data_IF_073983249182
#
_entry.id   IF_073983249182
#
_cell.length_a   1.000
_cell.length_b   1.000
_cell.length_c   1.000
_cell.angle_alpha   90.00
_cell.angle_beta   90.00
_cell.angle_gamma   90.00
#
_symmetry.space_group_name_H-M   'P 1'
#
loop_
_entity.id
_entity.type
_entity.pdbx_description
1 polymer ?
#
# COMPACT_ATOMS: atom_id res chain seq x y z
N UNK A 1 -41.78 -25.06 15.91
CA UNK A 1 -41.61 -26.13 15.51
C UNK A 1 -39.94 -26.85 15.36
N UNK A 2 -38.89 -25.63 14.57
CA UNK A 2 -37.38 -25.65 15.04
C UNK A 2 -37.03 -25.23 16.28
N UNK A 3 -37.29 -24.85 17.04
CA UNK A 3 -36.80 -23.90 18.94
C UNK A 3 -36.91 -25.47 19.44
N UNK A 4 -37.75 -26.37 19.15
CA UNK A 4 -37.96 -27.69 20.51
C UNK A 4 -36.95 -28.35 20.14
N UNK A 5 -36.16 -28.77 19.41
CA UNK A 5 -35.04 -29.75 18.68
C UNK A 5 -33.88 -28.87 19.29
N UNK A 6 -33.16 -28.17 19.45
CA UNK A 6 -32.31 -27.27 19.59
C UNK A 6 -31.56 -27.15 21.02
N UNK A 7 -32.71 -27.46 22.24
CA UNK A 7 -32.89 -27.77 23.82
C UNK A 7 -32.75 -28.68 24.40
N UNK A 8 -32.47 -30.37 23.16
CA UNK A 8 -32.13 -31.48 23.96
C UNK A 8 -31.09 -32.12 23.65
N UNK A 9 -30.19 -31.23 23.27
CA UNK A 9 -28.59 -31.61 23.45
C UNK A 9 -27.52 -30.69 24.16
N UNK A 10 -27.11 -31.35 25.28
CA UNK A 10 -26.34 -30.80 26.28
C UNK A 10 -26.04 -30.03 27.47
N UNK A 11 -25.94 -29.98 28.46
CA UNK A 11 -26.40 -30.09 29.79
C UNK A 11 -27.28 -30.14 30.58
N UNK A 12 -27.74 -30.63 31.04
CA UNK A 12 -29.00 -30.76 31.85
C UNK A 12 -28.30 -30.26 33.49
N UNK A 13 -27.31 -30.26 34.08
CA UNK A 13 -26.04 -29.76 34.69
C UNK A 13 -26.30 -28.01 34.82
N UNK A 14 -26.05 -27.16 33.93
CA UNK A 14 -26.13 -26.01 33.74
C UNK A 14 -27.16 -25.07 33.99
N UNK A 15 -28.31 -25.81 33.64
CA UNK A 15 -29.67 -25.47 33.89
C UNK A 15 -30.16 -25.13 35.24
N UNK A 16 -30.10 -26.09 35.86
CA UNK A 16 -30.07 -26.28 37.43
C UNK A 16 -29.44 -25.41 38.44
N UNK A 17 -28.61 -25.02 38.04
CA UNK A 17 -27.72 -24.49 38.76
C UNK A 17 -28.18 -22.23 38.49
N UNK A 18 -28.49 -22.59 37.13
CA UNK A 18 -29.08 -20.88 36.82
C UNK A 18 -30.10 -20.95 37.68
N UNK A 19 -31.43 -22.22 37.72
CA UNK A 19 -32.71 -22.23 38.13
C UNK A 19 -32.60 -21.77 39.89
N UNK A 20 -31.65 -22.29 40.17
CA UNK A 20 -31.32 -22.01 41.87
C UNK A 20 -30.71 -20.40 42.21
N UNK A 21 -30.14 -19.87 41.11
CA UNK A 21 -29.62 -18.12 41.86
C UNK A 21 -30.82 -17.60 41.14
N UNK A 22 -31.68 -17.92 40.03
CA UNK A 22 -33.03 -17.32 39.55
C UNK A 22 -34.08 -16.87 40.59
N UNK A 23 -34.27 -17.70 42.08
CA UNK A 23 -35.42 -17.67 42.62
C UNK A 23 -35.21 -16.39 43.42
N UNK A 24 -34.36 -15.92 43.36
CA UNK A 24 -34.30 -14.67 44.21
C UNK A 24 -34.03 -13.20 43.62
N UNK A 25 -33.99 -13.58 42.45
CA UNK A 25 -34.36 -11.95 41.79
C UNK A 25 -35.95 -11.69 40.86
N UNK A 26 -36.14 -11.03 41.61
CA UNK A 26 -37.40 -10.69 41.14
C UNK A 26 -37.39 -9.91 39.68
N UNK A 27 -36.82 -10.11 38.46
CA UNK A 27 -36.55 -9.15 37.22
C UNK A 27 -37.69 -9.51 36.29
N UNK A 28 -38.63 -8.82 35.92
CA UNK A 28 -39.88 -8.85 35.48
C UNK A 28 -39.60 -9.62 33.96
N UNK A 29 -40.12 -10.46 33.20
CA UNK A 29 -40.38 -11.22 32.35
C UNK A 29 -39.83 -10.28 31.12
N UNK A 30 -40.19 -9.31 30.78
CA UNK A 30 -40.06 -8.23 29.85
C UNK A 30 -38.58 -7.72 29.92
N UNK A 31 -37.91 -8.00 30.63
CA UNK A 31 -36.28 -7.63 30.97
C UNK A 31 -35.68 -8.62 30.74
N UNK A 32 -35.84 -9.80 31.11
CA UNK A 32 -35.46 -11.57 30.47
C UNK A 32 -35.48 -11.75 29.44
N UNK A 33 -36.52 -11.20 28.94
CA UNK A 33 -36.97 -11.72 27.35
C UNK A 33 -35.93 -10.85 26.18
N UNK A 34 -36.08 -9.50 26.64
CA UNK A 34 -34.93 -8.26 26.07
C UNK A 34 -33.25 -9.07 26.63
N UNK A 35 -33.29 -9.42 27.55
CA UNK A 35 -31.50 -9.69 27.80
C UNK A 35 -31.02 -11.27 26.68
N UNK A 36 -32.16 -11.75 27.16
CA UNK A 36 -32.19 -13.36 26.05
C UNK A 36 -32.03 -12.75 24.25
N UNK A 37 -32.76 -12.18 24.10
CA UNK A 37 -32.46 -11.18 22.47
C UNK A 37 -31.44 -10.67 22.23
N UNK A 38 -31.00 -10.01 23.48
CA UNK A 38 -29.29 -9.47 22.87
C UNK A 38 -28.96 -10.25 22.74
N UNK A 39 -28.82 -11.17 24.11
CA UNK A 39 -27.74 -12.08 24.14
C UNK A 39 -27.63 -13.28 22.72
N UNK A 40 -28.88 -13.44 21.93
CA UNK A 40 -28.90 -14.31 21.04
C UNK A 40 -28.49 -13.35 19.46
N UNK A 41 -29.02 -12.38 19.48
CA UNK A 41 -28.42 -11.50 18.47
C UNK A 41 -26.88 -10.94 18.85
N UNK A 42 -26.12 -10.97 19.80
CA UNK A 42 -24.54 -11.00 19.76
C UNK A 42 -24.11 -12.23 20.02
N UNK A 43 -24.64 -13.24 19.62
CA UNK A 43 -24.09 -14.72 19.44
C UNK A 43 -24.07 -14.82 17.88
N UNK A 44 -25.37 -14.65 16.96
CA UNK A 44 -25.74 -14.57 15.67
C UNK A 44 -24.49 -13.78 15.46
N UNK A 45 -24.79 -12.55 15.72
CA UNK A 45 -23.47 -10.87 15.18
C UNK A 45 -21.58 -11.75 14.99
N UNK A 46 -21.37 -12.33 16.33
CA UNK A 46 -20.39 -13.17 17.01
C UNK A 46 -20.21 -14.09 15.65
N UNK A 47 -20.69 -15.11 15.39
CA UNK A 47 -21.17 -16.32 14.33
C UNK A 47 -20.64 -15.84 12.76
N UNK A 48 -21.69 -14.80 12.54
CA UNK A 48 -21.59 -13.69 11.32
C UNK A 48 -20.22 -13.01 11.14
N UNK A 49 -19.55 -12.99 11.60
CA UNK A 49 -18.79 -11.96 12.27
C UNK A 49 -17.18 -12.80 11.66
N UNK A 50 -17.33 -14.13 12.93
CA UNK A 50 -16.02 -15.12 12.55
C UNK A 50 -16.14 -15.59 11.12
N UNK A 51 -17.16 -15.59 10.19
CA UNK A 51 -17.56 -15.58 8.82
C UNK A 51 -16.63 -14.55 7.58
N UNK A 52 -17.12 -13.40 8.39
CA UNK A 52 -16.02 -12.66 7.79
C UNK A 52 -14.83 -12.25 7.67
N UNK A 53 -13.91 -12.80 8.97
CA UNK A 53 -12.61 -12.56 8.91
C UNK A 53 -12.07 -14.15 8.66
N UNK A 54 -12.83 -15.13 8.94
CA UNK A 54 -12.18 -16.98 8.50
C UNK A 54 -12.46 -17.40 6.82
N UNK A 55 -13.08 -16.11 6.05
CA UNK A 55 -13.84 -16.10 4.71
C UNK A 55 -11.96 -16.05 3.80
N UNK A 56 -11.26 -17.32 3.52
CA UNK A 56 -9.91 -17.31 2.40
C UNK A 56 -10.12 -16.45 1.58
N UNK A 57 -11.17 -16.29 0.72
CA UNK A 57 -12.24 -15.99 -0.42
C UNK A 57 -12.14 -14.07 -0.20
N UNK A 58 -12.43 -13.83 0.93
CA UNK A 58 -12.47 -12.45 1.26
C UNK A 58 -10.47 -11.95 1.84
N UNK A 59 -10.04 -12.50 2.30
CA UNK A 59 -8.78 -12.45 2.46
C UNK A 59 -7.86 -12.05 1.59
N UNK A 60 -7.91 -13.09 0.76
CA UNK A 60 -7.23 -13.19 -0.72
C UNK A 60 -7.37 -12.02 -1.61
N UNK A 61 -9.17 -11.81 -1.68
CA UNK A 61 -9.41 -10.56 -2.74
C UNK A 61 -9.07 -8.81 -2.14
N UNK A 62 -9.09 -9.31 -0.62
CA UNK A 62 -8.25 -8.16 0.04
C UNK A 62 -6.77 -7.98 -0.33
N UNK A 63 -5.95 -9.44 -0.23
CA UNK A 63 -4.57 -8.94 -0.80
C UNK A 63 -4.44 -8.67 -2.15
N UNK A 64 -5.24 -9.26 -3.23
CA UNK A 64 -5.42 -8.98 -4.21
C UNK A 64 -5.30 -7.45 -4.59
N UNK A 65 -6.08 -6.67 -3.70
CA UNK A 65 -6.52 -5.15 -4.09
C UNK A 65 -5.41 -4.36 -3.92
N UNK A 66 -4.99 -4.87 -2.78
CA UNK A 66 -3.41 -3.74 -2.31
C UNK A 66 -2.11 -4.46 -3.04
N UNK A 67 -1.94 -5.40 -2.95
CA UNK A 67 -0.90 -5.73 -3.64
C UNK A 67 -0.65 -5.69 -5.16
N UNK A 68 -2.12 -5.35 -6.25
CA UNK A 68 -2.33 -4.68 -7.15
C UNK A 68 -1.94 -3.30 -7.24
N UNK A 69 -2.37 -2.41 -6.28
CA UNK A 69 -1.65 -1.16 -5.98
C UNK A 69 -0.02 -0.95 -5.29
N UNK A 70 -0.10 -2.19 -5.39
CA UNK A 70 2.01 -1.58 -5.26
C UNK A 70 2.69 -2.50 -6.58
N UNK A 71 1.81 -3.36 -7.38
CA UNK A 71 2.57 -3.74 -8.32
C UNK A 71 2.21 -2.31 -9.33
N UNK A 72 1.14 -1.42 -9.25
CA UNK A 72 0.93 0.09 -9.96
C UNK A 72 2.54 0.83 -9.41
N UNK A 73 3.00 0.96 -8.34
CA UNK A 73 3.48 1.76 -7.95
C UNK A 73 5.02 1.35 -8.31
N UNK A 74 5.21 0.11 -8.03
CA UNK A 74 6.57 -0.88 -8.79
C UNK A 74 6.50 -0.27 -10.34
N UNK A 75 5.71 -0.59 -10.83
CA UNK A 75 6.01 -0.21 -12.29
C UNK A 75 6.50 1.17 -12.75
N UNK A 76 5.93 2.52 -12.12
CA UNK A 76 5.98 3.61 -12.05
C UNK A 76 7.44 3.77 -11.58
N UNK A 77 7.79 3.06 -10.57
CA UNK A 77 9.03 3.59 -10.30
C UNK A 77 10.44 3.31 -10.88
N UNK A 78 9.99 1.85 -11.77
CA UNK A 78 11.01 1.55 -12.78
C UNK A 78 10.98 1.86 -13.94
N UNK A 79 9.73 2.22 -14.35
CA UNK A 79 9.57 3.07 -16.20
C UNK A 79 10.16 3.68 -16.59
N UNK A 80 11.04 4.93 -16.00
CA UNK A 80 12.27 5.13 -16.59
C UNK A 80 13.68 4.97 -16.73
N UNK A 81 14.00 3.38 -16.30
CA UNK A 81 15.27 3.04 -16.17
C UNK A 81 15.16 2.37 -17.80
N UNK A 82 14.45 2.26 -18.69
CA UNK A 82 15.04 1.20 -19.90
C UNK A 82 14.51 2.41 -21.07
N UNK A 83 13.97 3.73 -20.36
CA UNK A 83 14.15 4.97 -21.49
C UNK A 83 15.20 6.27 -21.18
N UNK A 84 16.65 5.65 -20.80
CA UNK A 84 17.44 6.52 -20.38
C UNK A 84 18.25 6.79 -21.65
N UNK A 85 18.39 6.00 -22.61
CA UNK A 85 18.73 6.21 -23.85
C UNK A 85 18.17 7.40 -24.85
N UNK A 86 16.59 7.17 -24.58
CA UNK A 86 15.59 7.96 -25.04
C UNK A 86 15.98 9.39 -24.76
N UNK A 87 15.89 9.19 -23.42
CA UNK A 87 15.85 10.71 -22.63
C UNK A 87 17.02 11.51 -23.47
N UNK A 88 18.17 11.33 -23.15
CA UNK A 88 18.88 11.37 -23.45
C UNK A 88 19.33 12.31 -25.28
N UNK A 89 18.48 11.38 -26.12
CA UNK A 89 18.52 11.61 -27.59
C UNK A 89 17.03 12.99 -27.69
N UNK A 90 16.07 12.73 -27.31
CA UNK A 90 14.96 13.66 -27.25
C UNK A 90 14.82 14.89 -26.71
N UNK A 91 15.08 14.51 -24.91
CA UNK A 91 15.32 15.42 -24.42
C UNK A 91 16.73 16.57 -24.18
N UNK A 92 17.63 15.99 -24.89
CA UNK A 92 18.56 16.25 -24.27
C UNK A 92 19.14 16.13 -22.85
N UNK A 93 19.02 15.30 -21.89
CA UNK A 93 19.29 15.22 -20.64
C UNK A 93 20.80 14.60 -20.66
N UNK A 94 21.49 14.74 -19.75
CA UNK A 94 22.63 14.19 -19.57
C UNK A 94 22.92 13.11 -18.42
N UNK A 95 23.35 12.60 -18.34
CA UNK A 95 23.71 11.95 -17.18
C UNK A 95 23.87 12.16 -16.14
N UNK A 96 24.51 13.21 -15.52
CA UNK A 96 24.07 14.02 -14.23
C UNK A 96 22.09 14.19 -13.94
N UNK A 97 21.72 14.95 -15.07
CA UNK A 97 20.46 15.38 -15.64
C UNK A 97 19.37 14.19 -14.69
N UNK A 98 19.69 12.88 -15.66
CA UNK A 98 19.06 11.85 -14.73
C UNK A 98 19.83 10.98 -13.56
N UNK A 99 20.92 11.31 -13.34
CA UNK A 99 21.35 10.99 -11.95
C UNK A 99 20.03 12.14 -10.77
N UNK A 100 20.16 13.35 -10.90
CA UNK A 100 19.46 14.36 -9.81
C UNK A 100 18.34 13.54 -10.22
N UNK A 101 17.59 13.48 -11.10
CA UNK A 101 16.25 12.50 -11.50
C UNK A 101 16.37 11.47 -10.76
N UNK A 102 16.89 10.48 -10.98
CA UNK A 102 17.05 9.02 -10.04
C UNK A 102 16.90 9.33 -8.48
N UNK A 103 17.78 10.53 -8.30
CA UNK A 103 18.26 10.22 -6.97
C UNK A 103 16.95 11.01 -5.84
N UNK A 104 16.14 12.01 -7.15
CA UNK A 104 15.02 12.38 -6.07
C UNK A 104 14.08 11.61 -5.41
N UNK A 105 13.77 10.37 -6.15
CA UNK A 105 12.99 9.73 -5.18
C UNK A 105 13.29 9.63 -3.79
N UNK A 106 14.45 9.59 -2.86
CA UNK A 106 14.58 9.60 -1.76
C UNK A 106 14.97 10.65 -0.92
N UNK A 107 14.73 11.92 -1.93
CA UNK A 107 14.90 13.43 -0.86
C UNK A 107 13.77 13.90 -0.13
N UNK A 108 12.41 13.00 -0.24
CA UNK A 108 12.07 13.76 1.22
C UNK A 108 12.18 12.55 1.95
N UNK A 109 12.32 11.11 1.51
CA UNK A 109 12.22 9.91 2.64
C UNK A 109 13.45 10.04 3.28
N UNK A 110 14.92 10.11 3.27
CA UNK A 110 15.66 10.24 3.38
C UNK A 110 16.20 12.03 4.59
N UNK A 111 15.82 13.01 3.76
CA UNK A 111 16.07 14.28 4.20
C UNK A 111 15.30 15.15 4.74
N UNK A 112 13.86 14.26 4.97
CA UNK A 112 12.54 14.84 5.60
C UNK A 112 11.98 13.72 6.69
N UNK A 113 12.80 12.74 6.68
CA UNK A 113 12.49 11.47 7.38
C UNK A 113 10.59 10.86 7.72
N UNK A 114 10.28 11.33 5.76
CA UNK A 114 8.99 10.84 5.60
C UNK A 114 8.28 9.75 6.01
N UNK A 115 9.24 8.89 5.39
CA UNK A 115 8.96 7.08 6.19
C UNK A 115 8.03 7.07 7.69
N UNK A 116 9.45 8.04 8.75
CA UNK A 116 9.12 7.37 9.89
C UNK A 116 7.69 8.39 9.99
N UNK A 117 7.48 9.44 9.44
CA UNK A 117 6.27 10.83 9.62
C UNK A 117 5.46 9.66 9.46
N UNK A 118 5.34 9.05 8.01
CA UNK A 118 3.78 8.25 7.31
C UNK A 118 3.66 7.27 8.42
N UNK A 119 4.77 6.79 8.97
CA UNK A 119 4.70 5.57 10.30
C UNK A 119 3.56 5.95 11.03
N UNK A 120 4.21 7.02 12.06
CA UNK A 120 3.36 7.52 12.98
C UNK A 120 1.61 7.87 12.27
N UNK A 121 2.02 8.57 11.56
CA UNK A 121 0.45 8.82 10.76
C UNK A 121 -0.40 7.28 10.63
N UNK A 122 0.57 5.95 9.94
CA UNK A 122 -0.41 5.24 10.17
C UNK A 122 -1.03 4.65 11.04
N UNK A 123 -0.07 4.93 12.50
CA UNK A 123 -0.22 4.41 13.65
C UNK A 123 -1.54 4.96 14.23
N UNK A 124 -1.39 6.54 14.09
CA UNK A 124 -2.12 7.31 14.62
C UNK A 124 -3.76 7.62 14.03
N UNK A 125 -3.80 7.54 12.38
CA UNK A 125 -4.76 7.97 11.76
C UNK A 125 -5.59 6.37 11.11
N UNK A 126 -4.62 5.59 11.26
CA UNK A 126 -5.07 4.01 10.60
C UNK A 126 -5.19 3.90 9.20
N UNK A 127 -4.82 2.51 8.72
CA UNK A 127 -4.83 2.18 7.70
C UNK A 127 -5.15 2.49 6.35
N UNK A 128 -6.55 3.14 6.76
CA UNK A 128 -7.25 3.67 5.50
C UNK A 128 -7.05 5.23 5.04
N UNK A 129 -6.83 6.24 5.94
CA UNK A 129 -6.56 7.50 5.71
C UNK A 129 -4.94 7.30 5.17
N UNK A 130 -4.36 6.67 6.22
CA UNK A 130 -2.73 6.65 5.36
C UNK A 130 -2.47 6.05 4.46
N UNK A 131 -3.09 5.07 3.95
CA UNK A 131 -2.61 4.56 2.40
C UNK A 131 -3.80 5.18 1.26
N UNK A 132 -4.92 5.76 1.56
CA UNK A 132 -5.72 6.63 0.46
C UNK A 132 -5.01 7.72 0.19
N UNK A 133 -4.27 8.52 1.45
CA UNK A 133 -3.21 9.85 0.86
C UNK A 133 -1.75 9.50 0.39
N UNK A 134 -1.48 8.07 0.50
CA UNK A 134 -0.28 7.16 0.06
C UNK A 134 -0.57 7.03 -1.55
N UNK A 135 -1.71 7.10 -2.13
CA UNK A 135 -2.33 6.53 -3.33
C UNK A 135 -2.51 7.73 -4.00
N UNK A 136 -3.21 9.15 -3.22
CA UNK A 136 -3.26 10.32 -3.69
C UNK A 136 -1.99 11.15 -4.17
N UNK A 137 -0.86 11.06 -3.60
CA UNK A 137 0.83 11.36 -3.31
C UNK A 137 1.38 10.55 -4.66
N UNK A 138 0.98 9.49 -4.35
CA UNK A 138 1.51 8.27 -5.95
C UNK A 138 0.90 9.08 -7.12
N UNK A 139 -0.47 9.40 -7.27
CA UNK A 139 -0.99 9.67 -8.39
C UNK A 139 -0.37 11.22 -9.03
N UNK A 140 -0.36 11.99 -7.96
CA UNK A 140 -0.21 13.42 -7.98
C UNK A 140 1.30 13.54 -8.27
N UNK A 141 2.23 12.90 -7.68
CA UNK A 141 3.87 12.65 -8.30
C UNK A 141 3.90 12.25 -9.79
N UNK A 142 3.00 10.97 -10.13
CA UNK A 142 3.35 10.99 -11.09
C UNK A 142 2.28 12.23 -12.78
N UNK A 143 1.85 12.29 -11.84
CA UNK A 143 0.98 13.45 -13.15
C UNK A 143 1.93 14.32 -13.14
N UNK A 144 2.88 15.12 -12.01
CA UNK A 144 3.85 15.86 -12.36
C UNK A 144 4.76 15.27 -12.86
N UNK A 145 5.37 14.20 -13.02
CA UNK A 145 6.53 13.71 -14.07
C UNK A 145 6.13 13.58 -15.32
N UNK A 146 4.56 12.97 -15.47
CA UNK A 146 4.47 13.44 -16.72
C UNK A 146 3.88 14.79 -17.31
N UNK A 147 3.41 15.54 -16.85
CA UNK A 147 3.40 17.04 -17.71
C UNK A 147 5.13 17.48 -17.87
N UNK A 148 6.28 17.27 -16.88
CA UNK A 148 7.32 17.53 -16.80
C UNK A 148 7.96 17.37 -18.52
N UNK A 149 7.61 15.52 -18.40
CA UNK A 149 8.36 14.91 -19.61
C UNK A 149 7.20 15.24 -20.89
N UNK A 150 5.91 15.60 -20.90
CA UNK A 150 4.94 15.95 -22.00
C UNK A 150 5.37 17.70 -22.39
N UNK A 151 5.67 18.32 -21.84
CA UNK A 151 5.63 19.97 -21.76
C UNK A 151 7.19 20.01 -22.29
N UNK A 152 6.79 21.16 -23.62
CA UNK A 152 8.25 21.53 -24.05
C UNK A 152 8.66 22.93 -23.33
N UNK A 153 9.92 22.98 -22.85
CA UNK A 153 10.72 23.89 -21.74
C UNK A 153 11.34 24.79 -22.79
N UNK A 154 11.50 26.16 -22.78
CA UNK A 154 12.81 26.82 -23.76
C UNK A 154 14.00 26.14 -23.03
N UNK A 155 14.96 26.30 -24.37
CA UNK A 155 16.22 25.91 -24.50
C UNK A 155 17.22 27.04 -23.64
N UNK A 156 17.62 26.44 -22.72
CA UNK A 156 18.53 27.43 -21.57
C UNK A 156 17.69 27.49 -20.25
N UNK A 157 16.48 27.29 -20.14
CA UNK A 157 15.52 27.41 -18.87
C UNK A 157 15.95 26.83 -17.46
N UNK A 158 16.70 27.51 -16.66
CA UNK A 158 17.35 26.98 -15.49
C UNK A 158 16.74 26.93 -14.35
N UNK A 159 16.03 26.38 -13.20
CA UNK A 159 15.55 26.38 -11.91
C UNK A 159 16.40 25.76 -11.09
N UNK A 160 17.44 26.94 -10.04
CA UNK A 160 18.46 26.18 -8.87
C UNK A 160 19.35 25.84 -9.89
N UNK A 161 19.62 26.02 -10.62
CA UNK A 161 21.22 25.07 -11.90
C UNK A 161 20.72 23.73 -11.97
N UNK A 162 19.54 23.57 -12.40
CA UNK A 162 18.93 22.52 -13.25
C UNK A 162 18.12 22.64 -13.92
N UNK A 163 17.98 22.21 -15.31
CA UNK A 163 17.00 22.34 -16.37
C UNK A 163 15.64 22.55 -15.32
N UNK A 164 15.17 23.45 -15.96
CA UNK A 164 13.22 23.46 -15.37
C UNK A 164 12.54 22.30 -15.11
N UNK A 165 12.78 21.27 -16.63
CA UNK A 165 12.52 19.75 -17.22
C UNK A 165 12.76 19.14 -15.88
N UNK A 166 13.79 18.96 -15.67
CA UNK A 166 14.84 17.63 -15.05
C UNK A 166 13.99 18.06 -13.39
N UNK A 167 13.95 19.64 -13.01
CA UNK A 167 13.71 19.80 -11.41
C UNK A 167 12.39 19.37 -11.02
N UNK A 168 11.34 19.84 -12.39
CA UNK A 168 9.95 19.32 -12.13
C UNK A 168 9.67 17.59 -12.03
N UNK A 169 10.10 16.86 -13.35
CA UNK A 169 10.25 15.76 -13.15
C UNK A 169 11.14 14.95 -12.01
N UNK A 170 12.17 15.59 -11.39
CA UNK A 170 12.41 15.15 -10.51
C UNK A 170 11.64 15.38 -8.96
N UNK A 171 11.03 16.24 -8.82
CA UNK A 171 9.96 16.64 -7.93
C UNK A 171 8.57 15.87 -7.96
N UNK A 172 7.73 15.63 -8.81
CA UNK A 172 7.03 14.46 -9.36
C UNK A 172 7.76 12.90 -8.93
N UNK A 173 9.18 12.75 -9.14
CA UNK A 173 9.10 11.53 -8.47
C UNK A 173 9.87 11.91 -7.30
N UNK A 174 10.02 12.70 -6.75
CA UNK A 174 10.54 12.78 -5.14
C UNK A 174 9.09 12.68 -4.41
N UNK A 175 7.99 13.07 -4.98
CA UNK A 175 6.32 13.30 -4.09
C UNK A 175 6.03 12.22 -4.20
N UNK A 176 6.10 10.97 -5.81
CA UNK A 176 5.84 9.75 -5.85
C UNK A 176 6.01 8.36 -4.85
N UNK A 177 7.80 8.69 -4.33
CA UNK A 177 8.78 8.59 -3.44
C UNK A 177 7.94 7.94 -2.10
N UNK A 178 7.42 9.34 -1.87
CA UNK A 178 6.82 9.19 -0.07
C UNK A 178 5.62 8.56 -0.42
N UNK A 179 4.60 9.00 -1.82
CA UNK A 179 3.71 7.66 -1.66
C UNK A 179 3.61 6.54 -1.77
N UNK A 180 5.01 5.73 -2.70
CA UNK A 180 4.93 4.78 -2.60
C UNK A 180 5.58 3.68 -1.24
N UNK A 181 5.84 4.76 -0.62
CA UNK A 181 7.13 4.22 0.60
C UNK A 181 5.96 4.11 1.74
N UNK A 182 5.37 5.25 1.91
CA UNK A 182 4.24 5.08 2.76
C UNK A 182 3.00 4.09 2.30
N UNK A 183 2.97 3.70 1.52
CA UNK A 183 1.75 2.61 0.44
C UNK A 183 2.46 1.23 1.31
N UNK A 184 3.80 0.97 1.10
CA UNK A 184 4.52 -0.48 1.36
C UNK A 184 3.95 -0.41 2.53
N UNK A 185 4.12 0.40 4.18
CA UNK A 185 4.20 0.09 5.13
C UNK A 185 2.77 -0.33 5.61
N UNK A 186 2.13 0.27 4.99
CA UNK A 186 0.58 0.41 5.09
C UNK A 186 0.21 -0.84 4.39
N UNK A 187 0.48 -1.40 3.21
CA UNK A 187 -0.22 -2.91 3.22
C UNK A 187 0.66 -3.88 3.78
N UNK A 188 1.78 -3.59 4.47
CA UNK A 188 2.10 -4.80 5.54
C UNK A 188 1.54 -4.66 6.46
N UNK A 189 1.01 -3.38 7.34
CA UNK A 189 0.10 -3.39 8.24
C UNK A 189 -1.38 -3.83 7.93
N UNK A 190 -1.88 -3.92 6.15
CA UNK A 190 -2.85 -4.68 6.14
C UNK A 190 -3.14 -5.73 5.91
N UNK A 191 -1.69 -6.48 5.75
CA UNK A 191 -1.52 -8.14 5.31
C UNK A 191 -1.61 -8.59 7.20
N UNK A 192 -0.54 -7.69 8.22
CA UNK A 192 -0.51 -8.06 9.37
C UNK A 192 -1.84 -8.52 10.33
N UNK A 193 -2.95 -7.25 9.55
CA UNK A 193 -4.30 -7.17 10.19
C UNK A 193 -4.95 -8.37 9.77
N UNK A 194 -5.23 -8.62 8.27
CA UNK A 194 -5.65 -9.44 7.59
C UNK A 194 -5.76 -11.03 7.95
N UNK A 195 -4.31 -10.63 8.00
CA UNK A 195 -3.51 -12.69 7.78
C UNK A 195 -3.27 -12.86 9.62
N UNK A 196 -3.31 -12.31 10.17
CA UNK A 196 -3.39 -12.52 11.81
C UNK A 196 -3.12 -13.96 12.33
N UNK A 197 -2.35 -14.88 12.49
CA UNK A 197 -2.58 -16.47 12.88
C UNK A 197 -3.34 -17.28 12.16
N UNK A 198 -2.76 -16.86 10.88
CA UNK A 198 -3.08 -17.41 9.49
C UNK A 198 -1.87 -17.61 8.26
N UNK A 199 -1.83 -17.75 6.84
CA UNK A 199 -0.97 -17.69 5.94
C UNK A 199 -0.04 -16.39 5.65
N UNK A 200 0.21 -15.94 6.93
CA UNK A 200 1.10 -14.19 7.15
C UNK A 200 2.25 -13.98 6.03
N UNK A 201 2.72 -15.58 6.43
CA UNK A 201 4.02 -15.10 5.60
C UNK A 201 4.10 -15.81 4.37
N UNK A 202 2.95 -15.99 3.52
CA UNK A 202 2.45 -16.18 2.13
C UNK A 202 2.00 -15.46 1.74
N UNK A 203 0.99 -14.86 2.11
CA UNK A 203 0.35 -13.48 1.94
C UNK A 203 1.54 -12.16 1.51
N UNK A 204 2.27 -12.03 2.41
CA UNK A 204 3.28 -11.29 2.27
C UNK A 204 4.57 -11.44 1.02
N UNK A 205 4.48 -13.16 1.03
CA UNK A 205 5.71 -13.45 -0.12
C UNK A 205 5.01 -12.98 -1.40
N UNK A 206 3.72 -13.43 -1.49
CA UNK A 206 3.02 -13.06 -2.50
C UNK A 206 2.54 -11.24 -3.31
N UNK A 207 2.54 -11.03 -1.79
CA UNK A 207 2.48 -9.33 -2.21
C UNK A 207 3.89 -8.47 -2.63
N UNK A 208 5.12 -9.21 -2.00
CA UNK A 208 6.40 -9.04 -2.69
C UNK A 208 6.31 -9.62 -4.18
N UNK A 209 6.29 -10.30 -4.43
CA UNK A 209 6.32 -11.15 -5.86
C UNK A 209 5.54 -10.41 -6.99
N UNK A 210 3.88 -9.95 -6.34
CA UNK A 210 3.36 -8.84 -7.16
C UNK A 210 4.29 -7.76 -7.75
N UNK A 211 4.70 -6.58 -6.26
CA UNK A 211 5.86 -5.91 -6.27
C UNK A 211 6.62 -5.98 -7.59
N UNK A 212 7.42 -6.93 -7.25
CA UNK A 212 8.38 -7.40 -8.39
C UNK A 212 7.70 -7.73 -9.70
N UNK A 213 7.09 -8.17 -10.14
CA UNK A 213 6.14 -8.64 -11.33
C UNK A 213 6.09 -6.54 -12.33
N UNK A 214 5.54 -5.98 -11.05
CA UNK A 214 5.66 -4.47 -11.55
C UNK A 214 6.70 -4.04 -12.27
N UNK A 215 8.04 -4.51 -11.31
CA UNK A 215 9.55 -3.89 -11.93
C UNK A 215 9.56 -4.52 -13.10
N UNK A 216 9.36 -5.58 -13.39
CA UNK A 216 9.99 -6.45 -15.11
C UNK A 216 9.17 -6.06 -15.31
N UNK A 217 7.54 -5.79 -15.45
CA UNK A 217 6.66 -5.16 -16.64
C UNK A 217 7.34 -3.95 -16.53
N UNK A 218 7.55 -3.28 -16.10
CA UNK A 218 7.92 -1.79 -16.59
C UNK A 218 9.55 -2.03 -17.24
N UNK A 219 10.58 -2.65 -17.08
CA UNK A 219 11.65 -2.82 -17.70
C UNK A 219 11.42 -3.78 -19.30
N UNK A 220 9.69 -4.43 -19.24
CA UNK A 220 9.98 -5.40 -20.51
C UNK A 220 9.19 -4.54 -21.32
N UNK A 221 8.01 -3.59 -20.94
CA UNK A 221 7.01 -3.20 -21.68
C UNK A 221 7.31 -1.37 -22.76
N UNK A 222 7.94 -0.95 -21.54
CA UNK A 222 8.07 0.86 -21.56
C UNK A 222 8.76 0.89 -22.95
N UNK A 223 9.72 0.44 -23.26
CA UNK A 223 10.09 0.63 -24.37
C UNK A 223 8.97 0.59 -25.72
N UNK A 224 8.92 -0.99 -25.76
CA UNK A 224 7.85 -1.22 -27.25
C UNK A 224 6.64 -0.41 -26.98
N UNK A 225 6.47 0.45 -25.54
CA UNK A 225 5.22 1.44 -25.66
C UNK A 225 5.16 2.59 -26.24
N UNK A 226 6.44 3.04 -25.61
CA UNK A 226 7.31 4.40 -26.06
C UNK A 226 7.09 4.50 -27.37
N UNK A 227 8.09 3.46 -28.22
CA UNK A 227 8.31 3.41 -29.97
C UNK A 227 6.92 3.24 -30.36
N UNK A 228 5.67 2.17 -29.89
CA UNK A 228 4.66 1.57 -30.55
C UNK A 228 3.58 3.33 -31.02
N UNK A 229 3.93 4.23 -29.99
CA UNK A 229 3.13 5.42 -29.93
C UNK A 229 4.04 6.37 -30.73
N UNK A 230 5.05 5.98 -30.92
CA UNK A 230 6.09 7.07 -31.39
C UNK A 230 6.06 7.51 -33.04
N UNK A 231 6.41 8.78 -33.62
CA UNK A 231 6.05 9.18 -34.78
C UNK A 231 7.27 9.02 -35.30
N UNK A 232 6.95 8.47 -37.07
CA UNK A 232 7.90 8.79 -37.92
C UNK A 232 8.17 10.23 -38.96
N UNK A 233 9.59 10.74 -38.54
CA UNK A 233 9.67 12.04 -39.25
C UNK A 233 9.45 12.22 -41.11
N UNK A 234 9.42 12.76 -41.55
CA UNK A 234 9.80 12.89 -43.17
C UNK A 234 11.41 11.95 -43.69
N UNK A 235 12.25 12.16 -42.64
CA UNK A 235 13.48 11.23 -43.08
C UNK A 235 13.18 10.05 -42.77
N UNK A 236 12.35 9.38 -42.23
CA UNK A 236 12.24 7.87 -41.83
C UNK A 236 12.73 7.64 -40.47
N UNK A 237 13.12 8.70 -39.75
CA UNK A 237 13.43 8.73 -38.43
C UNK A 237 12.36 8.63 -37.59
N UNK A 238 12.41 6.99 -36.71
CA UNK A 238 11.49 7.15 -35.61
C UNK A 238 11.68 7.89 -34.11
N UNK A 239 11.00 8.79 -34.09
CA UNK A 239 11.23 9.36 -32.30
C UNK A 239 9.87 8.76 -31.62
N UNK A 240 10.61 8.36 -31.05
CA UNK A 240 9.35 7.96 -29.61
C UNK A 240 8.87 8.55 -28.56
N UNK A 241 7.60 8.04 -28.45
CA UNK A 241 6.64 9.01 -27.28
C UNK A 241 7.38 8.86 -25.93
N UNK A 242 7.93 9.36 -25.03
CA UNK A 242 8.62 9.19 -23.95
C UNK A 242 7.15 9.81 -22.87
N UNK A 243 6.27 10.23 -23.02
CA UNK A 243 5.34 10.36 -22.12
C UNK A 243 4.23 9.06 -22.28
N UNK A 244 4.11 8.39 -23.55
CA UNK A 244 2.88 7.82 -23.56
C UNK A 244 2.91 6.36 -22.37
N UNK A 245 4.46 6.02 -21.83
CA UNK A 245 4.74 5.25 -20.75
C UNK A 245 4.42 5.48 -19.80
N UNK A 246 4.62 6.92 -19.34
CA UNK A 246 4.16 7.67 -17.95
C UNK A 246 2.48 8.01 -18.07
N UNK A 247 1.98 8.02 -18.82
CA UNK A 247 0.37 7.97 -19.25
C UNK A 247 -0.59 6.83 -19.16
N UNK A 248 0.56 5.29 -19.26
CA UNK A 248 -0.32 4.60 -18.90
C UNK A 248 -0.08 4.34 -17.22
N UNK A 249 1.26 4.78 -16.93
CA UNK A 249 1.44 4.58 -14.98
C UNK A 249 0.60 5.45 -14.39
N UNK A 250 0.34 6.80 -15.24
CA UNK A 250 -0.55 7.74 -14.23
C UNK A 250 -2.10 6.91 -14.33
N UNK A 251 -2.68 6.10 -15.45
CA UNK A 251 -4.37 5.16 -15.77
C UNK A 251 -4.17 4.29 -14.29
N UNK A 252 -3.13 3.28 -14.67
CA UNK A 252 -2.87 2.52 -14.20
C UNK A 252 -2.95 2.86 -11.97
N UNK A 253 -2.34 3.73 -11.85
CA UNK A 253 -2.24 4.25 -10.67
C UNK A 253 -3.89 4.64 -9.79
N UNK A 254 -4.44 5.53 -11.04
CA UNK A 254 -5.62 5.90 -10.73
C UNK A 254 -6.72 4.72 -10.45
N UNK A 255 -6.16 3.51 -11.02
CA UNK A 255 -7.10 2.52 -11.12
C UNK A 255 -6.43 1.62 -9.89
N UNK A 256 -5.31 1.62 -9.44
CA UNK A 256 -4.82 1.35 -8.03
C UNK A 256 -5.18 2.27 -6.75
N UNK A 257 -5.71 3.08 -7.34
CA UNK A 257 -6.89 4.06 -5.83
C UNK A 257 -7.48 3.41 -5.93
N UNK A 258 -8.31 3.74 -7.44
CA UNK A 258 -10.15 2.93 -7.14
C UNK A 258 -10.12 1.68 -6.47
N UNK A 259 -8.72 0.79 -6.59
CA UNK A 259 -8.79 -0.55 -6.22
C UNK A 259 -8.87 -0.60 -4.18
N UNK A 260 -7.39 0.58 -3.90
CA UNK A 260 -7.41 0.77 -2.69
C UNK A 260 -8.86 1.23 -1.97
N UNK A 261 -9.60 2.08 -2.90
CA UNK A 261 -10.83 2.80 -2.23
C UNK A 261 -11.84 1.44 -1.83
N UNK A 262 -11.81 0.75 -2.81
CA UNK A 262 -12.78 -0.89 -2.94
C UNK A 262 -11.92 -1.29 -1.30
N UNK A 263 -10.96 -1.56 -1.39
CA UNK A 263 -10.39 -2.20 0.06
C UNK A 263 -11.13 -1.49 1.54
N UNK A 264 -11.04 -0.22 1.44
CA UNK A 264 -11.27 0.65 2.50
C UNK A 264 -12.77 0.48 3.51
N UNK A 265 -13.62 -0.14 2.33
CA UNK A 265 -14.86 -0.80 2.44
C UNK A 265 -14.92 -2.03 3.78
N UNK A 266 -13.95 -2.75 2.95
CA UNK A 266 -14.09 -4.39 3.51
C UNK A 266 -12.99 -3.95 4.59
N UNK A 267 -12.25 -3.14 4.66
CA UNK A 267 -11.63 -2.63 6.32
C UNK A 267 -12.49 -1.81 7.16
N UNK A 268 -13.07 -1.24 6.89
CA UNK A 268 -14.54 -0.68 7.32
C UNK A 268 -14.96 -1.38 8.27
N UNK A 269 -15.68 -2.66 7.52
CA UNK A 269 -16.48 -3.74 7.80
C UNK A 269 -15.82 -4.70 8.84
N UNK A 270 -14.24 -4.88 8.70
CA UNK A 270 -13.45 -5.63 9.36
C UNK A 270 -13.23 -5.29 10.94
N UNK A 271 -13.15 -3.45 10.80
CA UNK A 271 -12.95 -3.21 12.51
C UNK A 271 -14.48 -3.08 13.22
N UNK A 272 -15.50 -2.83 12.49
CA UNK A 272 -17.12 -2.88 13.03
C UNK A 272 -17.26 -4.21 13.91
N UNK A 273 -16.67 -5.09 13.20
CA UNK A 273 -16.03 -6.68 13.51
C UNK A 273 -15.37 -6.47 14.89
N UNK A 274 -14.23 -6.02 15.15
CA UNK A 274 -13.12 -6.66 15.94
C UNK A 274 -13.61 -5.45 17.10
N UNK A 275 -14.25 -4.14 17.03
CA UNK A 275 -14.44 -3.62 18.27
C UNK A 275 -16.04 -4.02 18.84
N UNK A 276 -16.65 -4.98 18.27
CA UNK A 276 -17.88 -5.79 18.93
C UNK A 276 -17.46 -7.06 19.42
N UNK A 277 -16.30 -7.37 19.08
CA UNK A 277 -15.49 -8.09 19.58
C UNK A 277 -14.61 -7.90 21.39
N UNK A 278 -14.81 -6.60 21.30
CA UNK A 278 -13.91 -5.84 22.26
C UNK A 278 -12.36 -5.99 22.33
N UNK A 279 -11.75 -6.47 20.93
CA UNK A 279 -10.60 -6.41 20.61
C UNK A 279 -10.15 -5.30 20.92
N UNK A 280 -9.27 -4.78 22.02
CA UNK A 280 -8.33 -3.52 22.04
C UNK A 280 -7.53 -3.40 20.47
N UNK A 281 -7.41 -2.11 20.44
CA UNK A 281 -6.79 -2.00 19.44
C UNK A 281 -5.67 -1.61 19.49
N UNK A 282 -4.21 -1.94 18.94
CA UNK A 282 -2.91 -2.17 18.89
C UNK A 282 -2.50 -0.82 19.61
N UNK A 283 -1.49 -1.18 20.53
CA UNK A 283 -0.82 0.50 21.72
C UNK A 283 -0.61 1.33 19.91
N UNK A 284 -1.01 2.07 20.68
CA UNK A 284 -0.20 3.40 19.87
C UNK A 284 1.35 3.73 19.66
N UNK A 285 1.79 3.61 18.97
CA UNK A 285 3.42 3.74 18.71
C UNK A 285 3.63 5.32 20.02
N UNK A 286 4.75 4.91 20.84
CA UNK A 286 5.07 5.78 21.98
C UNK A 286 6.81 6.70 21.12
N UNK A 287 7.10 7.74 21.59
CA UNK A 287 8.26 8.33 21.04
C UNK A 287 9.31 7.41 21.86
N UNK A 288 8.86 6.67 23.04
CA UNK A 288 10.28 5.74 24.36
C UNK A 288 10.28 4.72 22.97
N UNK A 289 9.36 4.11 22.35
CA UNK A 289 9.93 3.07 21.47
C UNK A 289 10.90 3.08 20.37
N UNK A 290 11.25 4.20 20.26
CA UNK A 290 12.37 4.42 19.27
C UNK A 290 13.54 4.17 19.81
N UNK A 291 14.12 4.60 21.18
CA UNK A 291 14.95 4.52 22.05
C UNK A 291 15.18 3.17 22.32
N UNK A 292 14.25 2.19 22.56
CA UNK A 292 14.33 0.54 22.12
C UNK A 292 14.78 0.18 21.44
N UNK A 293 14.51 0.26 19.98
CA UNK A 293 14.58 -0.11 18.65
C UNK A 293 16.35 0.24 18.15
N UNK A 294 16.58 1.53 18.59
CA UNK A 294 17.97 2.02 18.64
C UNK A 294 19.08 1.13 19.35
N UNK A 295 18.54 0.70 20.52
CA UNK A 295 19.37 0.05 21.28
C UNK A 295 19.87 -1.10 21.29
N UNK A 296 19.04 -1.81 20.09
CA UNK A 296 18.40 -3.08 19.93
C UNK A 296 19.54 -2.97 19.12
N UNK A 297 20.39 -4.36 19.60
CA UNK A 297 22.12 -5.01 18.49
C UNK A 297 21.32 -5.55 17.32
N UNK A 298 20.29 -6.34 17.10
CA UNK A 298 19.93 -7.00 16.24
C UNK A 298 19.24 -6.18 14.97
N UNK A 299 18.34 -4.66 15.57
CA UNK A 299 18.14 -4.27 14.71
C UNK A 299 19.13 -3.44 13.68
N UNK A 300 20.57 -3.04 14.16
CA UNK A 300 21.52 -2.58 13.52
C UNK A 300 22.08 -3.39 12.41
N UNK A 301 21.81 -4.86 12.71
CA UNK A 301 22.69 -6.30 12.05
C UNK A 301 21.32 -6.27 10.89
N UNK A 302 20.23 -6.17 11.10
CA UNK A 302 19.16 -6.23 9.94
C UNK A 302 19.30 -4.92 8.71
N UNK A 303 19.46 -4.00 10.10
CA UNK A 303 19.62 -2.66 9.09
C UNK A 303 20.77 -2.46 8.36
N UNK A 304 22.09 -2.86 8.69
CA UNK A 304 23.44 -2.95 7.80
C UNK A 304 22.84 -4.08 6.58
N UNK A 305 22.60 -5.06 6.93
CA UNK A 305 22.38 -6.10 5.76
C UNK A 305 21.50 -5.30 4.64
N UNK A 306 20.22 -4.87 5.51
CA UNK A 306 19.11 -4.35 4.11
C UNK A 306 20.18 -3.14 2.98
N UNK A 307 20.76 -1.98 4.33
CA UNK A 307 21.42 -1.14 3.37
C UNK A 307 22.41 -2.04 2.42
N UNK A 308 23.37 -2.88 2.52
CA UNK A 308 24.15 -3.41 1.52
C UNK A 308 23.63 -4.16 0.86
N UNK A 309 22.41 -4.73 0.89
CA UNK A 309 21.64 -5.56 -0.15
C UNK A 309 21.11 -4.29 -1.05
N UNK A 310 20.67 -3.51 -0.43
CA UNK A 310 20.07 -2.14 -1.45
C UNK A 310 20.89 -1.46 -2.31
N UNK A 311 21.82 -1.37 -1.41
CA UNK A 311 22.88 -0.51 -2.28
C UNK A 311 23.39 -1.11 -3.78
N UNK A 312 23.62 -2.37 -3.64
CA UNK A 312 23.70 -3.18 -4.99
C UNK A 312 22.46 -2.94 -6.17
N UNK A 313 21.35 -3.27 -5.58
CA UNK A 313 20.65 -3.70 -6.34
C UNK A 313 20.09 -2.48 -6.86
N UNK A 314 19.49 -1.26 -6.44
CA UNK A 314 19.21 0.19 -6.58
C UNK A 314 20.34 1.01 -7.59
N UNK A 315 21.14 0.76 -7.85
CA UNK A 315 21.97 1.33 -9.28
C UNK A 315 21.99 0.29 -10.44
N UNK A 316 21.85 -1.11 -9.88
CA UNK A 316 21.91 -1.77 -10.92
C UNK A 316 20.49 -2.10 -11.55
N UNK A 317 19.44 -1.79 -11.06
CA UNK A 317 17.84 -1.57 -11.92
C UNK A 317 17.78 -0.51 -12.33
N UNK A 318 18.43 0.62 -11.62
CA UNK A 318 18.53 1.74 -12.73
C UNK A 318 19.34 2.36 -13.60
N UNK A 319 20.56 1.73 -14.24
CA UNK A 319 21.36 1.81 -15.22
C UNK A 319 21.96 0.44 -15.99
N UNK A 320 20.83 -0.87 -15.47
CA UNK A 320 21.23 -2.17 -15.98
C UNK A 320 21.33 -2.68 -18.06
N UNK A 321 19.87 -1.16 -18.40
CA UNK A 321 19.87 -0.64 -19.89
C UNK A 321 20.76 0.28 -20.37
N UNK A 322 22.11 0.63 -19.85
CA UNK A 322 23.17 1.36 -20.58
C UNK A 322 23.88 0.64 -21.23
#
# INVERSE_FOLDING_TARGET
>A
MIIRDYLSCKDRTFLWKCSSLLKNLYLCPFEYEKLLIKNLIKEMKEQIQKKINDSKALRWGVLVLVAFTMLCGYFLTDVMSPLKTMLEKELLWDSLDYGIFTSAYGWFNVFAFMLIIGGIILDKMGVRFTGMGACILMVLGCGLKYYAISTTFPVGDTFFGMKTQVGLAALGYAIFGVGVEIAGITVSKIIVKWFKGKEMALAMGMEMATARLGTMLALAVTVPIATFFGVTDTEGVLHPNIPAPLLLCLIMLCIGTIAFFIYTFYDKKLDASLEEEGIEPEEPFRMKDIWLIITNKGFWLIAMLCVLFYSAVFPFLKYATD
#
